data_IF_582508580482
#
_entry.id   IF_582508580482
#
_cell.length_a   1.000
_cell.length_b   1.000
_cell.length_c   1.000
_cell.angle_alpha   90.00
_cell.angle_beta   90.00
_cell.angle_gamma   90.00
#
_symmetry.space_group_name_H-M   'P 1'
#
loop_
_entity.id
_entity.type
_entity.pdbx_description
1 polymer ?
#
# COMPACT_ATOMS: atom_id res chain seq x y z
N UNK A 1 -41.45 4.37 -48.31
CA UNK A 1 -40.39 4.46 -47.17
C UNK A 1 -38.76 4.99 -47.76
N UNK A 2 -38.14 5.92 -47.81
CA UNK A 2 -37.12 5.85 -48.00
C UNK A 2 -35.94 5.68 -47.03
N UNK A 3 -35.57 4.05 -47.53
CA UNK A 3 -34.71 3.81 -46.29
C UNK A 3 -33.13 4.91 -46.57
N UNK A 4 -32.55 5.42 -46.06
CA UNK A 4 -31.63 6.11 -45.56
C UNK A 4 -30.55 5.32 -44.85
N UNK A 5 -29.70 5.17 -46.24
CA UNK A 5 -27.86 3.74 -46.17
C UNK A 5 -27.25 4.94 -45.77
N UNK A 6 -26.03 4.44 -44.62
CA UNK A 6 -24.79 5.20 -44.38
C UNK A 6 -24.16 5.27 -45.60
N UNK A 7 -23.51 6.43 -45.67
CA UNK A 7 -21.93 6.48 -46.23
C UNK A 7 -20.88 6.12 -46.12
N UNK A 8 -20.03 4.97 -46.95
CA UNK A 8 -18.75 4.81 -46.85
C UNK A 8 -17.53 5.83 -45.88
N UNK A 9 -17.87 6.47 -45.77
CA UNK A 9 -16.99 8.09 -45.54
C UNK A 9 -17.56 8.51 -44.34
N UNK A 10 -19.20 8.40 -44.44
CA UNK A 10 -19.40 8.57 -42.62
C UNK A 10 -18.84 7.32 -41.82
N UNK A 11 -18.67 6.04 -42.17
CA UNK A 11 -18.53 5.21 -41.45
C UNK A 11 -17.24 5.04 -41.02
N UNK A 12 -16.40 5.51 -42.46
CA UNK A 12 -14.67 6.10 -41.82
C UNK A 12 -14.40 7.03 -41.22
N UNK A 13 -14.96 7.80 -40.84
CA UNK A 13 -14.95 9.13 -40.13
C UNK A 13 -14.90 8.51 -38.60
N UNK A 14 -15.93 7.72 -38.52
CA UNK A 14 -16.36 7.38 -37.05
C UNK A 14 -15.34 6.41 -36.32
N UNK A 15 -14.82 5.74 -37.60
CA UNK A 15 -13.44 4.43 -36.87
C UNK A 15 -12.02 5.09 -36.55
N UNK A 16 -11.91 6.23 -37.43
CA UNK A 16 -10.52 7.09 -37.33
C UNK A 16 -11.10 7.69 -35.99
N UNK A 17 -12.43 8.61 -35.60
CA UNK A 17 -12.20 9.26 -34.51
C UNK A 17 -12.18 7.98 -33.13
N UNK A 18 -12.87 7.23 -32.99
CA UNK A 18 -13.03 6.29 -32.27
C UNK A 18 -11.27 5.70 -32.20
N UNK A 19 -10.76 5.83 -33.04
CA UNK A 19 -9.52 4.95 -33.45
C UNK A 19 -8.46 6.09 -32.46
N UNK A 20 -8.01 7.27 -32.69
CA UNK A 20 -8.29 8.61 -32.34
C UNK A 20 -8.00 8.49 -30.55
N UNK A 21 -9.34 8.71 -30.34
CA UNK A 21 -9.87 8.65 -28.69
C UNK A 21 -9.21 6.88 -28.13
N UNK A 22 -9.61 6.15 -28.65
CA UNK A 22 -8.69 5.20 -28.03
C UNK A 22 -7.57 4.85 -27.84
N UNK A 23 -6.80 5.61 -28.49
CA UNK A 23 -5.18 5.77 -28.37
C UNK A 23 -4.68 6.53 -27.32
N UNK A 24 -5.42 7.68 -27.33
CA UNK A 24 -4.90 9.12 -25.42
C UNK A 24 -5.42 7.91 -24.73
N UNK A 25 -6.61 7.28 -24.44
CA UNK A 25 -6.62 6.30 -23.34
C UNK A 25 -5.75 5.93 -22.90
N UNK A 26 -5.41 4.81 -23.41
CA UNK A 26 -4.35 3.29 -22.82
C UNK A 26 -2.41 4.21 -22.51
N UNK A 27 -2.69 5.63 -22.32
CA UNK A 27 -1.11 6.04 -21.94
C UNK A 27 -1.45 6.35 -20.60
N UNK A 28 -2.59 6.69 -20.00
CA UNK A 28 -2.67 7.38 -18.85
C UNK A 28 -3.20 5.70 -17.68
N UNK A 29 -3.01 4.63 -18.02
CA UNK A 29 -3.87 3.83 -17.55
C UNK A 29 -2.89 3.36 -16.12
N UNK A 30 -1.51 3.79 -16.67
CA UNK A 30 -0.69 3.13 -15.79
C UNK A 30 -0.44 3.90 -14.89
N UNK A 31 -0.27 4.70 -14.60
CA UNK A 31 0.09 5.84 -13.65
C UNK A 31 -1.32 5.87 -12.83
N UNK A 32 -2.24 5.76 -12.49
CA UNK A 32 -3.68 5.37 -12.24
C UNK A 32 -3.94 4.31 -11.44
N UNK A 33 -2.70 3.32 -11.99
CA UNK A 33 -2.97 2.09 -11.16
C UNK A 33 -1.68 2.16 -10.08
N UNK A 34 -0.45 2.92 -10.37
CA UNK A 34 0.41 3.25 -9.45
C UNK A 34 -0.18 3.68 -8.62
N UNK A 35 -0.78 5.38 -8.30
CA UNK A 35 -1.17 5.56 -7.29
C UNK A 35 -2.56 4.99 -6.60
N UNK A 36 -3.53 4.23 -6.91
CA UNK A 36 -3.72 3.21 -6.42
C UNK A 36 -3.57 2.64 -5.62
N UNK A 37 -2.24 1.53 -5.93
CA UNK A 37 -1.63 0.76 -5.32
C UNK A 37 -0.61 1.99 -4.12
N UNK A 38 -0.57 2.80 -4.23
CA UNK A 38 0.09 3.70 -3.48
C UNK A 38 -0.70 4.34 -2.13
N UNK A 39 -1.63 4.49 -2.44
CA UNK A 39 -2.69 4.82 -1.77
C UNK A 39 -3.28 3.78 -0.82
N UNK A 40 -3.27 2.59 -1.73
CA UNK A 40 -3.67 1.23 -0.89
C UNK A 40 -3.00 0.59 0.44
N UNK A 41 -1.06 1.40 -0.19
CA UNK A 41 -0.27 0.79 1.15
C UNK A 41 -0.51 1.92 1.54
N UNK A 42 -0.59 3.04 1.85
CA UNK A 42 -0.74 4.23 2.43
C UNK A 42 -1.66 3.89 3.75
N UNK A 43 -3.17 3.59 2.71
CA UNK A 43 -4.28 3.13 3.84
C UNK A 43 -4.12 1.58 4.97
N UNK A 44 -2.98 0.95 4.56
CA UNK A 44 -2.93 -0.82 5.11
C UNK A 44 -1.84 -0.23 6.22
N UNK A 45 -0.83 0.75 6.04
CA UNK A 45 0.20 1.08 7.15
C UNK A 45 -0.85 1.70 8.24
N UNK A 46 -1.76 2.45 8.21
CA UNK A 46 -2.40 2.59 8.97
C UNK A 46 -3.03 2.24 9.68
N UNK A 47 -4.03 1.01 8.65
CA UNK A 47 -4.45 -0.07 9.73
C UNK A 47 -3.88 -1.06 10.75
N UNK A 48 -2.50 -0.81 10.19
CA UNK A 48 -1.43 -1.35 11.30
C UNK A 48 -1.14 -0.66 12.72
N UNK A 49 -0.89 0.40 11.91
CA UNK A 49 -0.75 1.22 12.96
C UNK A 49 -2.07 1.83 14.19
N UNK A 50 -3.28 0.92 14.08
CA UNK A 50 -4.34 0.96 14.54
C UNK A 50 -4.09 -0.37 15.82
N UNK A 51 -3.87 -1.34 14.87
CA UNK A 51 -4.15 -2.47 15.63
C UNK A 51 -2.80 -2.40 16.74
N UNK A 52 -1.81 -1.92 16.64
CA UNK A 52 -0.06 -2.11 17.22
C UNK A 52 -0.68 -1.19 18.16
N UNK A 53 -2.01 -0.04 17.90
CA UNK A 53 -2.12 0.89 18.90
C UNK A 53 -3.22 0.34 20.10
N UNK A 54 -3.93 -1.10 19.81
CA UNK A 54 -4.45 -1.87 20.28
C UNK A 54 -3.76 -2.88 20.85
N UNK A 55 -2.87 -3.45 20.73
CA UNK A 55 -1.97 -3.91 21.27
C UNK A 55 -1.43 -3.52 22.53
N UNK A 56 -0.52 -1.96 22.23
CA UNK A 56 -0.06 -1.27 23.53
C UNK A 56 -1.25 -0.88 24.37
N UNK A 57 -2.18 -0.71 24.17
CA UNK A 57 -3.39 -1.46 24.85
C UNK A 57 -3.02 -2.21 26.23
N UNK A 58 -3.23 -3.49 25.72
CA UNK A 58 -3.63 -3.97 26.63
C UNK A 58 -2.19 -4.69 26.91
N UNK A 59 -0.74 -4.89 26.38
CA UNK A 59 -0.14 -5.22 26.98
C UNK A 59 1.28 -4.05 27.10
N UNK A 60 0.51 -2.88 27.04
CA UNK A 60 1.69 -1.55 27.84
C UNK A 60 2.33 -1.43 27.13
N UNK A 61 3.24 -2.22 25.84
CA UNK A 61 4.04 -1.95 24.92
C UNK A 61 4.04 -2.30 23.35
N UNK A 62 4.76 -2.03 22.89
CA UNK A 62 4.47 -2.36 20.91
C UNK A 62 5.39 -3.88 21.12
N UNK A 63 5.19 -4.49 20.17
CA UNK A 63 6.01 -6.05 19.99
C UNK A 63 7.25 -5.79 19.40
N UNK A 64 8.24 -6.84 19.78
CA UNK A 64 9.51 -6.47 18.85
C UNK A 64 9.74 -6.78 17.87
N UNK A 65 10.74 -5.90 17.36
CA UNK A 65 10.55 -6.08 15.52
C UNK A 65 12.05 -6.74 16.03
N UNK A 66 12.51 -7.87 14.78
CA UNK A 66 13.70 -8.41 13.96
C UNK A 66 13.32 -8.49 12.60
N UNK A 67 14.46 -8.03 11.90
CA UNK A 67 14.39 -7.89 10.56
C UNK A 67 13.26 -7.38 9.64
N UNK A 68 12.77 -6.36 10.60
CA UNK A 68 11.37 -5.63 9.95
C UNK A 68 10.53 -6.08 10.08
N UNK A 69 10.14 -7.73 10.66
CA UNK A 69 9.52 -8.34 11.02
C UNK A 69 8.30 -7.99 12.34
N UNK A 70 7.14 -7.68 12.73
CA UNK A 70 6.68 -7.71 14.17
C UNK A 70 6.51 -8.90 14.71
N UNK A 71 7.19 -9.00 15.70
CA UNK A 71 7.30 -10.55 16.68
C UNK A 71 6.15 -10.38 17.91
N UNK A 72 4.80 -10.16 17.33
CA UNK A 72 3.71 -10.22 18.36
C UNK A 72 2.99 -11.03 17.99
N UNK A 73 2.52 -11.86 16.99
CA UNK A 73 2.05 -13.00 16.48
C UNK A 73 1.35 -13.89 17.61
N UNK A 74 1.82 -14.37 18.98
CA UNK A 74 1.34 -15.66 19.36
C UNK A 74 1.61 -15.18 20.97
N UNK A 75 2.79 -15.12 21.21
CA UNK A 75 3.33 -15.27 22.30
C UNK A 75 4.02 -13.85 23.08
N UNK A 76 3.54 -12.80 22.00
CA UNK A 76 4.92 -12.18 21.87
C UNK A 76 6.45 -11.94 21.61
N UNK A 77 6.67 -13.00 21.33
CA UNK A 77 7.81 -13.55 20.07
C UNK A 77 8.16 -14.47 19.24
N UNK A 78 6.76 -14.61 18.95
CA UNK A 78 6.74 -14.80 17.64
C UNK A 78 6.70 -14.01 16.13
N UNK A 79 7.32 -14.41 15.64
CA UNK A 79 7.52 -13.09 14.30
C UNK A 79 5.82 -13.23 13.39
N UNK A 80 5.18 -12.16 13.11
CA UNK A 80 4.27 -12.19 12.02
C UNK A 80 4.70 -12.71 11.00
N UNK A 81 3.66 -13.58 9.88
CA UNK A 81 4.15 -13.57 8.90
C UNK A 81 3.12 -12.82 7.82
N UNK A 82 3.50 -11.66 7.01
CA UNK A 82 2.83 -10.91 6.45
C UNK A 82 1.77 -11.66 5.39
N UNK A 83 0.35 -10.95 5.56
CA UNK A 83 -0.85 -11.91 4.25
C UNK A 83 -1.40 -13.28 5.95
N UNK A 84 -0.66 -13.26 7.05
CA UNK A 84 -1.07 -14.36 7.61
C UNK A 84 -2.10 -13.68 9.03
N UNK A 85 -2.78 -14.36 9.92
CA UNK A 85 -3.34 -13.84 10.68
C UNK A 85 -2.51 -12.91 12.01
N UNK A 86 -3.20 -11.75 12.36
CA UNK A 86 -2.30 -11.32 13.88
C UNK A 86 -2.65 -12.45 14.79
N UNK A 87 -2.28 -13.28 15.20
CA UNK A 87 -2.73 -13.95 16.28
C UNK A 87 -2.25 -14.36 17.68
N UNK A 88 -2.18 -13.30 18.26
CA UNK A 88 -2.16 -13.29 19.63
C UNK A 88 -3.36 -13.73 20.29
N UNK A 89 -3.00 -14.27 21.52
CA UNK A 89 -4.58 -14.57 22.28
C UNK A 89 -5.67 -13.64 22.62
N UNK A 90 -5.38 -12.56 21.92
CA UNK A 90 -6.20 -11.18 21.56
C UNK A 90 -6.17 -11.55 20.08
N UNK A 91 -6.53 -10.93 18.91
CA UNK A 91 -6.85 -10.43 17.56
C UNK A 91 -7.15 -9.24 17.36
N UNK A 92 -6.07 -8.69 17.38
CA UNK A 92 -6.27 -7.11 16.80
C UNK A 92 -6.38 -6.36 15.19
N UNK A 93 -6.48 -7.98 14.58
CA UNK A 93 -6.05 -7.75 13.14
C UNK A 93 -6.27 -9.01 12.65
N UNK A 94 -7.74 -8.98 11.58
CA UNK A 94 -8.00 -10.51 11.32
C UNK A 94 -6.49 -10.94 10.56
N UNK A 95 -6.01 -10.47 9.22
CA UNK A 95 -5.06 -10.87 8.69
C UNK A 95 -3.79 -9.37 8.58
N UNK A 96 -2.35 -9.89 8.45
CA UNK A 96 -1.83 -8.19 7.91
C UNK A 96 -1.41 -8.51 6.74
N UNK A 97 -1.59 -7.14 6.19
CA UNK A 97 -1.86 -6.89 4.54
C UNK A 97 -0.49 -7.24 3.70
N UNK A 98 -0.70 -7.46 2.86
CA UNK A 98 0.40 -7.76 2.02
C UNK A 98 0.81 -6.65 1.00
N UNK A 99 1.70 -6.43 0.25
CA UNK A 99 2.08 -5.72 -0.29
C UNK A 99 1.07 -5.39 -1.39
N UNK A 100 0.41 -4.41 -2.37
CA UNK A 100 -0.49 -4.91 -3.89
C UNK A 100 0.77 -5.29 -4.98
N UNK A 101 1.86 -5.12 -4.71
CA UNK A 101 2.66 -5.39 -6.13
C UNK A 101 3.35 -6.77 -5.42
N UNK A 102 3.67 -7.13 -4.35
CA UNK A 102 3.97 -8.15 -4.07
C UNK A 102 3.34 -9.25 -5.02
N UNK A 103 4.45 -10.64 -5.39
CA UNK A 103 3.74 -11.99 -6.34
C UNK A 103 5.31 -12.79 -5.32
N UNK A 104 4.65 -14.23 -5.92
CA UNK A 104 5.48 -15.04 -5.30
C UNK A 104 6.87 -15.34 -5.64
N UNK A 105 7.19 -14.50 -7.17
CA UNK A 105 8.79 -14.15 -7.24
C UNK A 105 9.37 -13.12 -6.77
N UNK A 106 8.75 -12.31 -6.25
CA UNK A 106 9.15 -11.42 -5.89
C UNK A 106 8.15 -10.32 -4.60
N UNK A 107 8.77 -11.17 -3.49
CA UNK A 107 7.74 -10.79 -2.36
C UNK A 107 7.72 -9.54 -1.32
N UNK A 108 7.48 -8.78 -1.73
CA UNK A 108 7.23 -7.47 -1.56
C UNK A 108 6.58 -7.10 0.11
N UNK A 109 6.80 -6.77 1.41
CA UNK A 109 6.58 -7.01 2.30
C UNK A 109 6.16 -4.98 2.84
N UNK A 110 5.54 -5.00 3.86
CA UNK A 110 6.19 -3.68 4.98
C UNK A 110 7.13 -3.93 5.59
N UNK A 111 8.22 -2.63 6.13
CA UNK A 111 8.76 -2.84 6.79
C UNK A 111 8.63 -2.38 8.62
N UNK A 112 8.64 -3.18 9.80
CA UNK A 112 8.35 -2.31 10.91
C UNK A 112 9.15 -2.79 11.93
N UNK A 113 9.92 -1.73 12.17
CA UNK A 113 11.15 -1.59 13.01
C UNK A 113 10.63 -0.61 14.48
N UNK A 114 10.62 -1.39 15.81
CA UNK A 114 10.57 -0.69 16.86
C UNK A 114 11.70 0.30 17.48
N UNK A 115 11.55 0.97 17.75
CA UNK A 115 12.78 2.53 18.31
C UNK A 115 12.91 1.74 19.67
N UNK A 116 11.48 2.02 20.39
CA UNK A 116 11.64 1.63 21.59
C UNK A 116 9.80 0.63 22.40
N UNK A 117 10.03 0.76 23.63
CA UNK A 117 8.63 0.14 24.15
C UNK A 117 7.72 0.81 23.68
N UNK A 118 7.60 2.10 23.67
CA UNK A 118 6.95 3.12 23.42
C UNK A 118 6.31 3.58 21.94
N UNK A 119 7.31 3.47 21.30
CA UNK A 119 8.03 4.08 19.61
C UNK A 119 8.33 2.82 18.84
N UNK A 120 7.62 3.31 17.14
CA UNK A 120 8.01 2.56 16.53
C UNK A 120 7.80 3.23 14.76
N UNK A 121 8.58 2.59 14.05
CA UNK A 121 8.00 2.96 12.15
C UNK A 121 7.95 1.90 11.67
N UNK A 122 6.91 2.13 10.93
CA UNK A 122 6.56 1.31 9.98
C UNK A 122 6.56 1.96 8.07
N UNK A 123 7.46 1.04 7.46
CA UNK A 123 7.91 2.11 6.09
C UNK A 123 7.12 1.21 5.03
N UNK A 124 6.99 1.61 4.10
CA UNK A 124 6.44 1.30 2.92
C UNK A 124 7.31 1.94 1.40
N UNK A 125 7.73 1.58 0.61
CA UNK A 125 8.42 1.52 -0.34
C UNK A 125 6.96 1.88 -1.50
N UNK A 126 6.92 3.29 -1.77
CA UNK A 126 5.87 3.67 -3.19
C UNK A 126 6.13 3.43 -4.05
N UNK A 127 5.73 3.33 -5.21
CA UNK A 127 6.30 3.23 -6.77
C UNK A 127 6.23 4.14 -7.39
N UNK A 128 5.53 5.29 -6.78
CA UNK A 128 5.88 6.88 -7.02
C UNK A 128 6.92 7.59 -6.05
N UNK A 129 8.23 7.29 -6.48
CA UNK A 129 8.88 7.84 -5.43
C UNK A 129 9.31 9.25 -5.32
N UNK A 130 8.25 10.08 -6.48
CA UNK A 130 7.90 11.74 -6.12
C UNK A 130 6.95 11.84 -5.49
N UNK A 131 5.55 10.73 -4.87
CA UNK A 131 4.84 11.37 -4.18
C UNK A 131 5.46 12.64 -2.73
N UNK A 132 4.86 13.58 -2.70
CA UNK A 132 4.73 14.43 -2.15
C UNK A 132 4.71 14.23 -0.38
N UNK A 133 3.76 13.10 0.05
CA UNK A 133 3.31 12.58 0.58
C UNK A 133 4.41 12.02 1.83
N UNK A 134 5.29 10.82 1.04
CA UNK A 134 6.04 10.43 1.48
C UNK A 134 7.43 11.40 1.76
N UNK A 135 7.73 12.15 1.39
CA UNK A 135 8.93 13.20 1.91
C UNK A 135 8.53 14.30 3.60
N UNK A 136 6.62 14.43 3.36
CA UNK A 136 5.95 14.83 4.63
C UNK A 136 6.05 13.98 5.68
N UNK A 137 5.53 12.79 5.26
CA UNK A 137 5.59 11.56 6.62
C UNK A 137 6.97 11.04 7.05
N UNK A 138 7.97 11.32 6.46
CA UNK A 138 9.55 11.04 7.08
C UNK A 138 9.37 12.15 8.02
N UNK A 139 9.60 13.53 7.04
CA UNK A 139 9.80 15.05 8.00
C UNK A 139 8.78 14.50 9.52
N UNK A 140 7.62 14.63 9.12
CA UNK A 140 6.86 13.99 10.37
C UNK A 140 7.10 13.09 11.90
N UNK A 141 7.42 12.41 11.04
CA UNK A 141 8.60 11.10 12.03
C UNK A 141 10.39 11.37 11.79
N UNK A 142 10.37 12.38 12.09
CA UNK A 142 12.29 12.87 11.91
C UNK A 142 12.89 11.70 11.53
N UNK A 143 12.33 10.42 10.56
CA UNK A 143 13.62 9.84 9.87
C UNK A 143 13.93 10.19 8.47
N UNK A 144 15.25 10.11 8.28
CA UNK A 144 16.03 11.06 7.24
C UNK A 144 15.64 10.91 5.98
N UNK A 145 16.05 11.11 4.92
CA UNK A 145 15.68 11.59 3.76
C UNK A 145 15.84 10.27 2.81
N UNK A 146 14.67 9.96 2.53
CA UNK A 146 14.48 8.66 1.51
C UNK A 146 13.09 8.66 0.63
N UNK A 147 12.87 7.65 0.06
CA UNK A 147 11.40 7.43 -1.00
C UNK A 147 10.39 6.46 -0.22
N UNK A 148 10.85 6.22 1.10
CA UNK A 148 9.82 5.55 1.40
C UNK A 148 8.64 5.96 2.52
N UNK A 149 7.47 5.90 2.59
CA UNK A 149 6.40 6.44 2.85
C UNK A 149 6.55 6.05 4.84
N UNK A 150 6.40 6.77 5.60
CA UNK A 150 6.41 6.66 6.99
C UNK A 150 5.16 6.92 7.72
N UNK A 151 5.09 5.64 8.58
CA UNK A 151 3.76 5.92 9.91
C UNK A 151 4.84 5.35 11.24
N UNK A 152 5.08 6.49 12.06
CA UNK A 152 5.23 6.38 13.43
C UNK A 152 4.25 6.77 14.74
N UNK A 153 4.71 6.40 15.71
CA UNK A 153 4.21 6.74 16.61
C UNK A 153 5.22 6.54 17.88
#
# INVERSE_FOLDING_TARGET
MIKRGFTLIELLIVITIIGILSALVLTNVQGVRERARDARRKSDLNAIKTALRLYYNDFGSYPTSTNGIIEGCSDGTTACTWGSAFASTNTYMNSLPLDPSSTTSNPRYYTYTQTSADTYTLTAELENASDPDAADSQARCGVGSGTDYVVCE
#
